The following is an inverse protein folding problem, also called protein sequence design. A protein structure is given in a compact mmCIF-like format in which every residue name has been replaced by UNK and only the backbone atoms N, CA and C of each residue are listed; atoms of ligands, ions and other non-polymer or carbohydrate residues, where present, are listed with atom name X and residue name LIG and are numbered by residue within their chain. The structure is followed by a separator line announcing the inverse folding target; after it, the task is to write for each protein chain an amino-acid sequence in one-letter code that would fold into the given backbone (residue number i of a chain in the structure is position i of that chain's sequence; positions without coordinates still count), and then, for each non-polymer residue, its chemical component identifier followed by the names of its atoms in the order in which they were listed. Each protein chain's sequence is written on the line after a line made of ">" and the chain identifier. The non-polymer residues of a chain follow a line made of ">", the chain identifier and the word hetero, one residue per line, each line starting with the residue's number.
data_IF_402364543178
#
_entry.id   IF_402364543178
#
_cell.length_a   1.000
_cell.length_b   1.000
_cell.length_c   1.000
_cell.angle_alpha   90.00
_cell.angle_beta   90.00
_cell.angle_gamma   90.00
#
_symmetry.space_group_name_H-M   'P 1'
#
loop_
_entity.id
_entity.type
_entity.pdbx_description
1 polymer ?
#
# COMPACT_ATOMS: atom_id res chain seq x y z
N UNK A 1 -64.49 -26.86 -58.86
CA UNK A 1 -63.63 -25.34 -58.64
C UNK A 1 -62.36 -25.97 -57.61
N UNK A 2 -61.70 -26.14 -58.19
CA UNK A 2 -60.25 -26.44 -57.55
C UNK A 2 -59.26 -25.96 -56.88
N UNK A 3 -59.48 -25.29 -55.34
CA UNK A 3 -58.26 -24.45 -54.53
C UNK A 3 -56.98 -25.47 -54.42
N UNK A 4 -56.28 -24.65 -55.14
CA UNK A 4 -54.81 -24.94 -55.12
C UNK A 4 -54.02 -23.98 -54.01
N UNK A 5 -54.17 -24.81 -52.62
CA UNK A 5 -53.34 -24.47 -51.82
C UNK A 5 -51.79 -24.31 -51.75
N UNK A 6 -51.12 -23.07 -51.56
CA UNK A 6 -49.69 -23.17 -51.85
C UNK A 6 -48.73 -22.88 -50.55
N UNK A 7 -48.40 -24.56 -50.27
CA UNK A 7 -47.75 -23.85 -49.30
C UNK A 7 -46.08 -23.57 -49.64
N UNK A 8 -45.87 -22.44 -48.81
CA UNK A 8 -44.73 -21.54 -48.26
C UNK A 8 -43.85 -21.93 -47.47
N UNK A 9 -42.57 -22.99 -47.61
CA UNK A 9 -41.65 -23.05 -47.07
C UNK A 9 -40.91 -21.71 -46.67
N UNK A 10 -40.28 -21.76 -45.76
CA UNK A 10 -40.11 -20.59 -44.68
C UNK A 10 -38.44 -21.65 -44.65
N UNK A 11 -37.03 -21.51 -44.79
CA UNK A 11 -36.29 -21.89 -44.89
C UNK A 11 -35.87 -20.57 -44.09
N UNK A 12 -35.50 -21.18 -42.42
CA UNK A 12 -34.81 -20.76 -41.68
C UNK A 12 -33.15 -20.74 -42.13
N UNK A 13 -32.28 -19.44 -42.30
CA UNK A 13 -31.01 -19.26 -42.18
C UNK A 13 -30.74 -19.38 -41.10
N UNK A 14 -30.09 -20.41 -40.23
CA UNK A 14 -29.10 -19.84 -38.91
C UNK A 14 -27.57 -19.62 -39.09
N UNK A 15 -27.71 -18.37 -39.22
CA UNK A 15 -26.31 -17.43 -39.50
C UNK A 15 -25.05 -18.22 -38.29
N UNK A 16 -24.60 -19.12 -38.37
CA UNK A 16 -23.01 -19.36 -37.54
C UNK A 16 -22.37 -18.16 -37.26
N UNK A 17 -22.49 -17.24 -36.48
CA UNK A 17 -21.88 -16.41 -36.32
C UNK A 17 -20.33 -17.01 -35.51
N UNK A 18 -19.58 -17.05 -36.36
CA UNK A 18 -18.05 -17.82 -36.04
C UNK A 18 -17.34 -16.27 -35.35
N UNK A 19 -17.60 -16.48 -34.07
CA UNK A 19 -16.70 -14.87 -33.34
C UNK A 19 -15.36 -15.34 -33.07
N UNK A 20 -14.63 -14.47 -34.40
CA UNK A 20 -13.15 -14.51 -34.42
C UNK A 20 -12.39 -14.46 -33.05
N UNK A 21 -12.34 -15.75 -32.41
CA UNK A 21 -11.26 -15.67 -31.12
C UNK A 21 -10.15 -14.50 -31.14
N UNK A 22 -10.46 -13.62 -29.95
CA UNK A 22 -9.47 -13.15 -29.99
C UNK A 22 -8.40 -13.16 -29.40
N UNK A 23 -6.77 -12.71 -29.93
CA UNK A 23 -5.41 -13.51 -29.83
C UNK A 23 -5.53 -12.72 -28.58
N UNK A 24 -5.30 -13.49 -27.18
CA UNK A 24 -5.04 -13.08 -25.91
C UNK A 24 -3.78 -12.11 -26.19
N UNK A 25 -4.00 -10.99 -25.41
CA UNK A 25 -2.81 -10.07 -25.43
C UNK A 25 -2.68 -9.30 -23.85
N UNK A 26 -1.41 -8.85 -23.50
CA UNK A 26 -0.79 -8.17 -22.58
C UNK A 26 -0.52 -6.97 -22.86
N UNK A 27 -1.50 -6.05 -22.24
CA UNK A 27 -1.58 -4.11 -22.78
C UNK A 27 -0.85 -3.17 -21.85
N UNK A 28 -0.84 -4.05 -20.27
CA UNK A 28 -0.23 -2.41 -19.38
C UNK A 28 -0.03 -3.23 -17.89
N UNK A 29 0.93 -3.10 -17.47
CA UNK A 29 1.27 -2.88 -15.84
C UNK A 29 0.94 -2.21 -15.10
N UNK A 30 0.25 -2.37 -13.93
CA UNK A 30 -0.08 -1.58 -12.93
C UNK A 30 0.71 -1.62 -11.79
N UNK A 31 0.46 -0.79 -10.95
CA UNK A 31 1.12 -1.19 -9.60
C UNK A 31 0.43 -0.72 -8.34
N UNK A 32 0.45 -1.13 -7.22
CA UNK A 32 -0.28 -0.56 -5.71
C UNK A 32 0.23 -1.57 -4.86
N UNK A 33 0.49 -0.77 -3.61
CA UNK A 33 0.61 -1.26 -2.56
C UNK A 33 0.04 -2.57 -2.30
N UNK A 34 0.83 -3.69 -1.90
CA UNK A 34 -0.01 -5.49 -1.48
C UNK A 34 -0.15 -4.78 0.30
N UNK A 35 -1.52 -5.46 0.24
CA UNK A 35 -1.63 -5.53 2.11
C UNK A 35 -1.20 -6.24 2.90
N UNK A 36 -0.91 -5.96 3.32
CA UNK A 36 -0.03 -6.60 4.79
C UNK A 36 -0.02 -7.92 5.08
N UNK A 37 -1.48 -8.22 4.99
CA UNK A 37 -2.11 -9.61 4.88
C UNK A 37 -1.51 -10.56 4.23
N UNK A 38 -0.87 -10.04 2.89
CA UNK A 38 -0.37 -10.73 1.36
C UNK A 38 1.37 -10.82 2.10
N UNK A 39 1.93 -10.57 3.15
CA UNK A 39 3.40 -10.28 3.33
C UNK A 39 3.63 -8.88 2.98
N UNK A 40 2.71 -8.45 2.91
CA UNK A 40 3.15 -6.35 2.33
C UNK A 40 4.02 -6.65 0.78
N UNK A 41 4.52 -5.44 0.24
CA UNK A 41 5.33 -5.35 -0.97
C UNK A 41 4.94 -4.58 -1.91
N UNK A 42 5.05 -4.67 -3.27
CA UNK A 42 4.49 -4.36 -4.50
C UNK A 42 3.30 -5.26 -5.26
N UNK A 43 1.99 -4.99 -5.05
CA UNK A 43 1.15 -5.55 -5.77
C UNK A 43 1.34 -5.49 -7.42
N UNK A 44 1.44 -6.00 -8.32
CA UNK A 44 1.55 -6.19 -9.80
C UNK A 44 0.43 -6.39 -10.17
N UNK A 45 -0.75 -5.95 -11.00
CA UNK A 45 -1.71 -6.27 -12.07
C UNK A 45 -0.70 -6.26 -13.00
N UNK A 46 -1.27 -7.46 -14.05
CA UNK A 46 -0.82 -7.11 -15.76
C UNK A 46 -2.53 -7.50 -16.16
N UNK A 47 -2.57 -5.97 -17.17
CA UNK A 47 -3.69 -5.97 -17.58
C UNK A 47 -3.68 -6.81 -18.71
N UNK A 48 -4.95 -7.18 -19.70
CA UNK A 48 -5.00 -7.65 -20.98
C UNK A 48 -6.63 -8.18 -21.02
N UNK A 49 -6.68 -9.42 -22.15
CA UNK A 49 -7.38 -10.01 -22.44
C UNK A 49 -7.10 -11.70 -22.92
N UNK A 50 -7.97 -12.46 -22.40
CA UNK A 50 -7.34 -14.22 -22.44
C UNK A 50 -6.63 -14.70 -21.67
N UNK A 51 -5.79 -15.83 -21.86
CA UNK A 51 -5.00 -16.40 -21.26
C UNK A 51 -3.83 -16.53 -21.66
N UNK A 52 -2.26 -15.95 -20.90
CA UNK A 52 -1.43 -15.33 -21.26
C UNK A 52 -0.18 -16.45 -20.69
N UNK A 53 0.82 -17.21 -21.04
CA UNK A 53 1.91 -17.45 -20.78
C UNK A 53 2.67 -16.50 -21.01
N UNK A 54 3.70 -15.96 -19.97
CA UNK A 54 4.32 -14.91 -19.89
C UNK A 54 5.34 -14.98 -19.05
N UNK A 55 6.75 -14.39 -18.88
CA UNK A 55 8.02 -14.11 -17.88
C UNK A 55 7.90 -12.82 -17.67
N UNK A 56 7.63 -12.08 -16.67
CA UNK A 56 7.90 -11.06 -15.58
C UNK A 56 9.19 -11.27 -14.88
N UNK A 57 9.71 -10.41 -15.12
CA UNK A 57 10.86 -9.74 -14.79
C UNK A 57 10.71 -8.62 -14.20
N UNK A 58 11.16 -8.74 -13.24
CA UNK A 58 10.59 -7.89 -12.06
C UNK A 58 11.49 -6.44 -12.05
N UNK A 59 12.82 -6.40 -12.46
CA UNK A 59 14.16 -5.44 -12.93
C UNK A 59 14.89 -5.68 -11.31
N UNK A 60 14.79 -6.26 -10.70
CA UNK A 60 15.58 -6.63 -9.31
C UNK A 60 16.80 -8.09 -9.86
N UNK A 61 16.63 -8.65 -10.73
CA UNK A 61 17.93 -9.61 -11.20
C UNK A 61 16.51 -11.04 -10.93
N UNK A 62 15.27 -10.79 -10.92
CA UNK A 62 14.48 -11.90 -10.48
C UNK A 62 13.29 -12.00 -11.58
N UNK A 63 12.93 -12.82 -11.90
CA UNK A 63 12.61 -13.40 -13.16
C UNK A 63 11.24 -14.47 -12.63
N UNK A 64 9.91 -14.55 -13.11
CA UNK A 64 9.01 -15.37 -12.50
C UNK A 64 8.07 -15.50 -14.15
N UNK A 65 8.14 -17.24 -14.33
CA UNK A 65 7.30 -17.76 -15.76
C UNK A 65 5.98 -17.93 -15.55
N UNK A 66 4.79 -17.74 -15.85
CA UNK A 66 3.16 -17.78 -15.26
C UNK A 66 2.77 -17.96 -16.56
N UNK A 67 1.42 -18.53 -16.32
CA UNK A 67 0.35 -18.86 -17.24
C UNK A 67 -0.96 -18.48 -16.33
N UNK A 68 -1.69 -17.61 -16.83
CA UNK A 68 -2.82 -17.48 -16.28
C UNK A 68 -3.41 -16.22 -16.82
N UNK A 69 -5.09 -15.91 -16.68
CA UNK A 69 -5.83 -15.37 -17.43
C UNK A 69 -5.96 -14.43 -16.87
N UNK A 70 -5.90 -13.44 -17.91
CA UNK A 70 -5.82 -11.93 -17.37
C UNK A 70 -7.29 -10.80 -17.77
N UNK A 71 -7.42 -10.03 -16.16
CA UNK A 71 -5.86 -9.28 -15.57
C UNK A 71 -5.34 -10.37 -14.39
N UNK A 72 -4.09 -10.49 -14.30
CA UNK A 72 -3.17 -11.38 -13.19
C UNK A 72 -2.72 -9.99 -12.32
N UNK A 73 -2.58 -10.58 -11.05
CA UNK A 73 -2.14 -10.38 -9.78
C UNK A 73 -1.09 -10.98 -8.97
N UNK A 74 -0.15 -10.10 -8.95
CA UNK A 74 1.35 -10.80 -8.46
C UNK A 74 2.09 -9.72 -7.24
N UNK A 75 2.20 -10.80 -6.26
CA UNK A 75 3.18 -9.49 -5.19
C UNK A 75 4.39 -10.06 -5.09
N UNK A 76 5.27 -8.86 -5.38
CA UNK A 76 6.59 -8.92 -5.31
C UNK A 76 7.20 -7.87 -4.15
N UNK A 77 8.47 -8.48 -3.62
CA UNK A 77 9.13 -7.59 -2.53
C UNK A 77 10.27 -7.15 -2.95
N UNK A 78 10.56 -5.68 -3.19
CA UNK A 78 12.09 -5.20 -3.59
C UNK A 78 12.43 -5.06 -2.05
N UNK A 79 14.05 -5.69 -2.14
CA UNK A 79 14.96 -5.69 -1.22
C UNK A 79 15.58 -4.68 -0.93
N UNK A 80 15.34 -3.62 -1.87
CA UNK A 80 16.52 -2.48 -1.60
C UNK A 80 15.16 -1.17 -2.21
N UNK A 81 15.53 0.01 -1.58
CA UNK A 81 14.56 1.19 -2.99
C UNK A 81 15.57 1.44 -4.00
N UNK A 82 14.74 2.12 -4.88
CA UNK A 82 15.34 2.15 -5.97
C UNK A 82 14.13 2.39 -7.33
N UNK A 83 14.83 2.69 -8.79
CA UNK A 83 14.19 2.78 -9.93
C UNK A 83 14.05 1.31 -10.34
N UNK A 84 13.11 0.54 -10.97
CA UNK A 84 12.78 -0.75 -11.02
C UNK A 84 12.22 -0.66 -12.56
N UNK A 85 12.70 -1.25 -13.90
CA UNK A 85 11.95 -1.47 -14.76
C UNK A 85 11.16 -2.67 -14.85
N UNK A 86 9.90 -3.35 -14.50
CA UNK A 86 9.13 -4.78 -14.80
C UNK A 86 8.98 -4.62 -16.07
N UNK A 87 9.00 -5.46 -16.71
CA UNK A 87 8.90 -6.14 -17.80
C UNK A 87 8.12 -7.42 -18.19
N UNK A 88 6.92 -7.32 -18.28
CA UNK A 88 6.46 -8.54 -18.75
C UNK A 88 5.83 -8.78 -20.22
N UNK A 89 6.90 -10.55 -20.63
CA UNK A 89 6.67 -10.92 -22.18
C UNK A 89 6.75 -11.79 -22.20
N UNK A 90 5.17 -11.65 -23.31
CA UNK A 90 4.30 -13.01 -23.54
C UNK A 90 5.01 -14.01 -24.37
N UNK A 91 4.72 -15.33 -24.08
CA UNK A 91 4.82 -16.36 -25.39
C UNK A 91 4.30 -16.11 -26.35
N UNK A 92 4.20 -16.83 -27.47
CA UNK A 92 3.05 -17.25 -28.52
C UNK A 92 1.92 -17.94 -27.90
N UNK A 93 0.71 -18.17 -28.38
CA UNK A 93 -0.17 -17.18 -28.85
C UNK A 93 -0.12 -15.54 -28.38
N UNK A 94 0.14 -15.39 -27.08
CA UNK A 94 -0.28 -14.02 -26.79
C UNK A 94 0.83 -12.81 -26.90
N UNK A 95 -0.07 -12.33 -27.31
CA UNK A 95 0.90 -10.80 -27.53
C UNK A 95 0.95 -9.90 -26.91
N UNK A 96 2.06 -8.48 -27.29
CA UNK A 96 2.42 -7.56 -26.40
C UNK A 96 3.29 -7.49 -25.25
N UNK A 97 4.24 -6.89 -25.71
CA UNK A 97 5.08 -6.57 -24.00
C UNK A 97 5.06 -5.70 -23.44
N UNK A 98 5.13 -5.37 -22.27
CA UNK A 98 4.61 -4.88 -21.46
C UNK A 98 5.61 -3.78 -20.44
N UNK A 99 5.57 -3.01 -20.27
CA UNK A 99 6.57 -2.35 -19.90
C UNK A 99 6.55 -1.25 -18.67
N UNK A 100 6.51 -1.26 -17.59
CA UNK A 100 6.42 0.01 -16.24
C UNK A 100 7.65 0.84 -15.49
N UNK A 101 7.70 1.62 -15.33
CA UNK A 101 9.14 1.91 -14.71
C UNK A 101 7.87 1.96 -12.79
N UNK A 102 8.58 1.48 -11.82
CA UNK A 102 8.31 1.67 -10.65
C UNK A 102 9.06 2.04 -9.63
N UNK A 103 8.78 2.92 -8.97
CA UNK A 103 9.88 3.82 -7.60
C UNK A 103 9.47 3.36 -6.46
N UNK A 104 10.20 2.32 -5.89
CA UNK A 104 10.46 1.93 -4.60
C UNK A 104 11.22 2.91 -3.49
N UNK A 105 10.48 3.70 -2.53
CA UNK A 105 11.30 4.45 -2.25
C UNK A 105 11.04 4.36 -0.51
N UNK A 106 11.86 4.83 0.44
CA UNK A 106 12.03 4.20 1.84
C UNK A 106 10.64 4.98 2.15
N UNK A 107 9.64 4.20 3.15
CA UNK A 107 8.93 4.69 3.97
C UNK A 107 9.34 6.07 4.96
N UNK A 108 9.50 7.30 4.98
CA UNK A 108 10.23 8.19 5.76
C UNK A 108 9.33 7.86 6.91
N UNK A 109 10.24 8.00 8.19
CA UNK A 109 9.64 7.52 9.37
C UNK A 109 9.94 8.76 10.38
N UNK A 110 9.07 8.67 11.23
CA UNK A 110 9.12 10.12 12.14
C UNK A 110 7.97 10.40 12.27
N UNK A 111 7.83 11.73 13.14
CA UNK A 111 6.88 12.45 14.44
C UNK A 111 6.53 13.27 13.44
N UNK A 112 5.09 13.97 13.62
CA UNK A 112 4.63 15.01 12.96
C UNK A 112 3.71 15.47 14.09
N UNK A 113 3.07 14.67 15.45
CA UNK A 113 2.18 15.50 16.12
C UNK A 113 2.68 14.89 17.83
N UNK A 114 2.45 16.00 18.78
CA UNK A 114 2.40 15.42 19.79
C UNK A 114 1.09 16.25 20.23
N UNK A 115 0.80 15.42 20.80
CA UNK A 115 -1.12 15.74 21.19
C UNK A 115 -0.61 15.54 23.47
N UNK A 116 -1.07 16.39 24.48
CA UNK A 116 -0.95 16.13 25.65
C UNK A 116 -2.60 16.61 26.17
N UNK A 117 -2.93 15.48 26.79
CA UNK A 117 -4.44 15.33 27.59
C UNK A 117 -4.23 14.81 29.26
N UNK A 118 -5.09 15.49 29.89
CA UNK A 118 -5.21 14.34 31.73
C UNK A 118 -5.05 13.23 31.40
N UNK A 119 -4.10 12.95 32.29
CA UNK A 119 -4.07 11.53 32.02
C UNK A 119 -5.42 10.31 32.88
N UNK A 120 -5.18 9.30 32.48
CA UNK A 120 -6.43 8.41 32.67
C UNK A 120 -6.66 7.94 33.76
N UNK A 121 -5.89 8.73 35.01
CA UNK A 121 -6.52 8.63 36.28
C UNK A 121 -7.20 9.54 37.19
N UNK A 122 -7.39 9.62 38.46
CA UNK A 122 -8.04 10.62 39.18
C UNK A 122 -7.01 11.69 39.45
N UNK A 123 -5.57 11.70 38.88
CA UNK A 123 -4.63 12.12 39.40
C UNK A 123 -5.06 13.57 38.67
N UNK A 124 -5.10 14.88 38.97
CA UNK A 124 -5.14 15.76 38.25
C UNK A 124 -3.72 16.52 37.12
N UNK A 125 -2.93 15.83 38.66
CA UNK A 125 -1.46 16.34 37.55
C UNK A 125 -1.03 15.00 36.66
N UNK A 126 -1.54 13.80 36.44
CA UNK A 126 -1.33 13.15 35.63
C UNK A 126 -1.50 13.68 34.30
N UNK A 127 -0.64 13.53 33.08
CA UNK A 127 -1.06 13.66 31.73
C UNK A 127 -0.92 12.46 30.47
N UNK A 128 -1.61 12.17 29.60
CA UNK A 128 -0.56 11.37 28.68
C UNK A 128 -0.39 12.27 27.05
N UNK A 129 0.41 12.08 26.99
CA UNK A 129 1.73 12.56 26.05
C UNK A 129 1.04 11.63 25.15
N UNK A 130 0.69 11.58 23.51
CA UNK A 130 0.75 10.51 22.67
C UNK A 130 1.51 11.82 21.19
N UNK A 131 2.51 10.76 21.07
CA UNK A 131 3.14 11.06 19.80
C UNK A 131 2.57 10.60 18.59
N UNK A 132 1.88 11.26 17.67
CA UNK A 132 1.51 10.45 16.36
C UNK A 132 2.62 10.81 14.97
N UNK A 133 3.22 9.52 14.42
CA UNK A 133 4.04 9.26 13.53
C UNK A 133 3.93 8.07 12.80
N UNK A 134 4.66 7.78 12.06
CA UNK A 134 4.98 6.71 11.25
C UNK A 134 6.26 5.78 11.27
N UNK A 135 6.11 4.69 11.51
CA UNK A 135 6.92 3.49 12.20
C UNK A 135 7.61 3.31 13.24
N UNK A 136 8.42 2.30 13.35
CA UNK A 136 9.24 1.95 14.62
C UNK A 136 9.92 3.20 15.18
N UNK A 137 10.13 4.18 16.17
CA UNK A 137 11.05 5.25 16.23
C UNK A 137 11.27 5.21 17.83
N UNK A 138 12.70 5.42 17.82
CA UNK A 138 13.01 5.90 19.38
C UNK A 138 12.79 7.16 19.37
N UNK A 139 11.63 7.30 20.00
CA UNK A 139 11.47 9.00 20.30
C UNK A 139 11.89 9.58 22.04
N UNK A 140 12.67 10.68 22.34
CA UNK A 140 13.13 10.77 23.60
C UNK A 140 11.46 12.36 23.76
N UNK A 141 10.64 12.10 24.99
CA UNK A 141 9.70 12.85 25.56
C UNK A 141 10.56 13.77 27.25
N UNK A 142 10.62 15.27 27.03
CA UNK A 142 11.07 15.76 27.46
C UNK A 142 10.00 16.38 28.28
N UNK A 143 9.23 16.87 29.59
CA UNK A 143 8.08 16.96 30.35
C UNK A 143 7.98 18.28 30.62
N UNK A 144 9.76 19.10 30.77
CA UNK A 144 9.43 20.88 30.90
C UNK A 144 9.41 20.68 32.76
N UNK A 145 9.41 19.64 32.90
CA UNK A 145 9.65 19.88 34.68
C UNK A 145 11.34 18.75 35.42
N UNK A 146 12.18 18.79 33.95
CA UNK A 146 13.75 17.80 34.24
C UNK A 146 13.15 16.77 34.07
N UNK A 147 12.18 15.67 34.13
CA UNK A 147 12.36 14.59 33.37
C UNK A 147 11.68 14.49 32.10
N UNK A 148 12.77 13.42 31.73
CA UNK A 148 12.75 13.13 30.37
C UNK A 148 12.63 11.14 30.14
N UNK A 149 11.91 11.10 29.54
CA UNK A 149 11.14 9.40 29.08
C UNK A 149 11.77 9.28 27.68
N UNK A 150 12.09 8.04 27.77
CA UNK A 150 12.39 7.51 26.37
C UNK A 150 11.25 6.51 25.68
N UNK A 151 11.35 6.65 24.66
CA UNK A 151 9.76 5.82 23.78
C UNK A 151 10.50 4.75 22.48
N UNK A 152 10.68 3.69 23.01
CA UNK A 152 10.56 2.95 21.49
C UNK A 152 9.94 2.03 21.31
N UNK A 153 8.99 2.89 19.93
CA UNK A 153 7.55 1.80 19.67
C UNK A 153 7.20 1.66 18.47
N UNK A 154 6.79 1.22 17.99
CA UNK A 154 5.38 1.25 16.86
C UNK A 154 4.68 2.52 17.46
N UNK A 155 4.90 3.98 16.64
CA UNK A 155 3.95 4.94 16.54
C UNK A 155 2.73 4.56 15.66
N UNK A 156 1.37 5.57 15.70
CA UNK A 156 1.38 6.60 17.40
C UNK A 156 1.60 5.59 18.17
N UNK A 157 2.09 6.28 19.48
CA UNK A 157 2.10 5.40 21.29
C UNK A 157 1.85 7.17 22.37
N UNK A 158 1.85 6.13 23.19
CA UNK A 158 1.26 7.19 24.57
C UNK A 158 2.20 7.10 25.59
N UNK A 159 2.73 7.62 26.53
CA UNK A 159 3.40 7.72 27.40
C UNK A 159 2.59 8.78 28.26
N UNK A 160 2.29 8.11 29.78
CA UNK A 160 1.46 8.67 31.11
C UNK A 160 2.87 9.13 31.87
N UNK A 161 2.94 10.40 32.69
CA UNK A 161 3.63 11.46 32.87
C UNK A 161 2.61 12.04 34.17
N UNK A 162 3.52 12.24 35.25
CA UNK A 162 2.97 12.91 36.45
C UNK A 162 3.27 14.26 37.00
N UNK A 163 3.40 15.05 36.80
CA UNK A 163 3.99 16.14 37.19
C UNK A 163 3.77 16.29 39.07
N UNK A 164 4.77 16.92 39.76
CA UNK A 164 4.79 16.89 41.00
C UNK A 164 3.78 18.32 41.67
N UNK A 165 3.77 19.33 40.86
CA UNK A 165 3.13 20.57 40.99
C UNK A 165 2.43 20.89 39.64
N UNK A 166 1.25 21.99 40.07
CA UNK A 166 0.21 22.16 39.24
C UNK A 166 1.11 23.69 38.32
N UNK A 167 1.30 23.86 37.51
CA UNK A 167 1.95 24.39 36.46
C UNK A 167 1.94 24.79 35.02
N UNK A 168 2.29 25.54 34.11
CA UNK A 168 2.51 25.55 32.88
C UNK A 168 3.48 24.95 32.26
N UNK A 169 3.78 24.02 31.61
CA UNK A 169 4.81 23.17 31.23
C UNK A 169 5.08 22.72 29.71
N UNK A 170 6.47 23.32 29.18
CA UNK A 170 6.55 22.78 27.98
C UNK A 170 6.94 21.82 27.37
N UNK A 171 6.46 20.53 26.51
CA UNK A 171 6.70 19.36 26.27
C UNK A 171 7.69 19.52 25.05
N UNK A 172 8.90 18.45 24.84
CA UNK A 172 9.33 18.45 23.22
C UNK A 172 9.28 16.93 22.95
N UNK A 173 9.26 16.45 22.28
CA UNK A 173 9.42 15.13 21.45
C UNK A 173 10.12 15.34 20.46
N UNK A 174 11.64 14.71 20.89
CA UNK A 174 12.21 14.34 19.50
C UNK A 174 12.65 13.10 19.21
N UNK A 175 12.77 12.93 17.66
CA UNK A 175 13.27 11.19 17.14
C UNK A 175 14.13 11.45 16.86
N UNK A 176 14.60 10.16 17.22
CA UNK A 176 16.30 9.08 17.25
C UNK A 176 16.68 9.04 15.62
N UNK A 177 17.04 9.31 15.03
CA UNK A 177 18.24 8.89 13.85
C UNK A 177 17.82 7.50 13.68
N UNK A 178 16.89 6.57 12.83
CA UNK A 178 16.44 7.55 11.32
C UNK A 178 15.37 7.64 11.28
N UNK A 179 15.01 8.18 12.49
CA UNK A 179 13.42 8.91 12.25
C UNK A 179 13.68 10.10 12.54
N UNK A 180 12.94 11.05 12.16
CA UNK A 180 13.02 12.67 11.62
C UNK A 180 11.75 13.12 12.53
N UNK A 181 11.94 14.32 13.38
CA UNK A 181 11.35 14.94 14.03
C UNK A 181 11.03 15.67 15.03
N UNK A 182 11.13 16.99 15.69
CA UNK A 182 10.96 17.62 16.97
C UNK A 182 9.73 18.64 16.89
N UNK A 183 8.92 18.32 18.15
CA UNK A 183 7.64 18.91 18.17
C UNK A 183 7.89 19.38 19.66
N UNK A 184 7.13 20.56 19.37
CA UNK A 184 7.00 21.50 21.15
C UNK A 184 5.04 21.26 21.38
N UNK A 185 5.26 21.31 22.43
CA UNK A 185 3.53 21.78 23.29
C UNK A 185 3.75 21.97 24.69
N UNK A 186 2.55 22.86 25.04
CA UNK A 186 1.88 23.74 26.43
C UNK A 186 0.99 22.87 26.66
N UNK A 187 1.13 22.69 27.82
CA UNK A 187 0.14 22.10 29.22
C UNK A 187 0.13 23.20 30.30
N UNK A 188 -1.34 23.20 31.12
CA UNK A 188 -1.34 23.54 31.43
C UNK A 188 -2.34 22.60 32.55
N UNK A 189 -1.15 22.00 33.93
CA UNK A 189 -1.55 21.46 34.97
C UNK A 189 -2.01 21.89 36.42
N UNK A 190 -3.09 21.89 36.23
CA UNK A 190 -4.17 22.23 37.56
C UNK A 190 -4.35 21.43 38.60
#
# INVERSE_FOLDING_TARGET
>A
MRNLTIASALTLAASLAVGAAQIPRITRIEFSPAPETAGGGMLITLLGNGTCTYTLDYGDEKTERRSAALPDKVTHRYAADGEYLVVATPEPPCEGVARAKLAIRPVEKGIWKLTVVPGPTANAFEVAATVEGRGACGVTVDFGDGNVEKLDAQLPSTINHTYEKAGTYELRATAASPCTGDLRTKIEVR
#
